data_IF_974590692016
#
_entry.id   IF_974590692016
#
_cell.length_a   1.000
_cell.length_b   1.000
_cell.length_c   1.000
_cell.angle_alpha   90.00
_cell.angle_beta   90.00
_cell.angle_gamma   90.00
#
_symmetry.space_group_name_H-M   'P 1'
#
loop_
_entity.id
_entity.type
_entity.pdbx_description
1 polymer ?
#
# COMPACT_ATOMS: atom_id res chain seq x y z
N UNK A 1 -16.50 -15.43 -29.10
CA UNK A 1 -15.30 -15.59 -28.67
C UNK A 1 -15.54 -14.74 -27.34
N UNK A 2 -15.07 -12.99 -28.38
CA UNK A 2 -15.10 -12.16 -27.17
C UNK A 2 -16.83 -11.89 -26.13
N UNK A 3 -17.65 -11.99 -26.66
CA UNK A 3 -18.85 -12.64 -25.58
C UNK A 3 -18.13 -13.11 -24.34
N UNK A 4 -17.77 -14.31 -24.34
CA UNK A 4 -17.43 -15.44 -23.33
C UNK A 4 -16.38 -14.77 -22.96
N UNK A 5 -15.38 -14.29 -23.26
CA UNK A 5 -14.46 -13.44 -22.19
C UNK A 5 -14.83 -12.18 -20.95
N UNK A 6 -15.74 -11.55 -22.01
CA UNK A 6 -16.33 -10.00 -21.29
C UNK A 6 -16.76 -10.97 -20.24
N UNK A 7 -17.86 -12.11 -20.36
CA UNK A 7 -18.78 -12.73 -19.12
C UNK A 7 -17.58 -13.07 -18.38
N UNK A 8 -16.84 -14.02 -19.09
CA UNK A 8 -15.80 -14.37 -17.26
C UNK A 8 -14.76 -13.47 -16.59
N UNK A 9 -14.69 -12.00 -17.41
CA UNK A 9 -13.88 -11.35 -16.88
C UNK A 9 -14.92 -10.26 -15.46
N UNK A 10 -16.25 -10.70 -16.51
CA UNK A 10 -17.36 -9.81 -15.11
C UNK A 10 -16.98 -10.70 -14.07
N UNK A 11 -17.66 -12.05 -14.33
CA UNK A 11 -17.43 -13.36 -12.77
C UNK A 11 -16.37 -12.89 -12.07
N UNK A 12 -14.85 -13.18 -12.97
CA UNK A 12 -13.41 -12.45 -12.26
C UNK A 12 -13.36 -11.23 -11.36
N UNK A 13 -13.92 -10.04 -11.53
CA UNK A 13 -14.33 -8.88 -11.48
C UNK A 13 -14.92 -8.76 -10.07
N UNK A 14 -15.86 -9.44 -10.40
CA UNK A 14 -16.82 -9.69 -9.15
C UNK A 14 -16.33 -10.65 -7.89
N UNK A 15 -15.75 -11.31 -8.52
CA UNK A 15 -15.03 -11.94 -7.48
C UNK A 15 -13.83 -11.56 -6.77
N UNK A 16 -12.70 -10.98 -7.66
CA UNK A 16 -11.95 -10.37 -7.10
C UNK A 16 -11.97 -9.02 -6.03
N UNK A 17 -13.12 -8.33 -5.94
CA UNK A 17 -14.16 -7.83 -5.40
C UNK A 17 -14.57 -8.29 -3.57
N UNK A 18 -15.26 -9.20 -3.82
CA UNK A 18 -15.58 -10.11 -2.85
C UNK A 18 -14.60 -10.50 -1.78
N UNK A 19 -13.04 -10.97 -3.00
CA UNK A 19 -11.50 -11.57 -2.03
C UNK A 19 -11.06 -9.95 -1.52
N UNK A 20 -11.08 -8.97 -2.10
CA UNK A 20 -10.35 -7.71 -1.62
C UNK A 20 -11.69 -7.07 -0.52
N UNK A 21 -13.11 -7.16 -0.47
CA UNK A 21 -14.02 -6.64 0.30
C UNK A 21 -13.90 -7.80 1.99
N UNK A 22 -13.85 -9.09 1.64
CA UNK A 22 -13.58 -9.85 2.82
C UNK A 22 -12.13 -9.45 3.49
N UNK A 23 -10.74 -9.19 2.90
CA UNK A 23 -9.42 -8.88 3.06
C UNK A 23 -9.68 -7.99 4.20
N UNK A 24 -10.15 -6.81 3.69
CA UNK A 24 -10.14 -5.37 4.01
C UNK A 24 -10.99 -5.65 5.81
N UNK A 25 -12.40 -6.64 5.74
CA UNK A 25 -12.89 -6.81 6.31
C UNK A 25 -11.90 -7.24 7.95
N UNK A 26 -10.81 -8.00 7.16
CA UNK A 26 -10.05 -9.26 8.39
C UNK A 26 -8.99 -7.96 8.57
N UNK A 27 -8.35 -7.38 7.46
CA UNK A 27 -7.08 -6.35 8.36
C UNK A 27 -7.83 -5.22 9.29
N UNK A 28 -9.26 -4.71 9.23
CA UNK A 28 -9.63 -3.51 9.63
C UNK A 28 -9.74 -4.16 11.24
N UNK A 29 -10.70 -4.92 11.50
CA UNK A 29 -10.74 -5.83 12.45
C UNK A 29 -9.57 -6.56 13.57
N UNK A 30 -8.54 -6.55 12.59
CA UNK A 30 -7.01 -7.05 12.99
C UNK A 30 -6.61 -6.14 13.57
N UNK A 31 -6.27 -4.87 13.06
CA UNK A 31 -5.68 -3.65 13.46
C UNK A 31 -4.08 -3.90 12.99
N UNK A 32 -4.11 -4.79 11.76
CA UNK A 32 -3.16 -5.19 10.77
C UNK A 32 -1.65 -4.22 10.77
N UNK A 33 -2.43 -2.87 10.43
CA UNK A 33 -1.53 -1.89 10.27
C UNK A 33 -0.44 -1.45 11.21
N UNK A 34 -0.91 -1.12 12.83
CA UNK A 34 -0.19 -1.14 13.33
C UNK A 34 0.78 -2.12 14.24
N UNK A 35 0.31 -3.49 14.09
CA UNK A 35 1.42 -5.03 14.26
C UNK A 35 2.20 -4.81 13.38
N UNK A 36 2.17 -4.47 12.28
CA UNK A 36 3.09 -4.52 10.79
C UNK A 36 4.65 -3.27 11.43
N UNK A 37 3.70 -2.11 11.29
CA UNK A 37 4.66 -1.45 12.00
C UNK A 37 5.68 -1.57 13.22
N UNK A 38 4.89 -2.27 14.70
CA UNK A 38 4.97 -2.72 15.82
C UNK A 38 6.15 -3.68 15.28
N UNK A 39 5.84 -4.55 14.70
CA UNK A 39 6.88 -5.97 14.13
C UNK A 39 8.12 -5.29 13.48
N UNK A 40 8.35 -3.93 12.37
CA UNK A 40 9.22 -3.64 11.82
C UNK A 40 9.79 -3.29 13.01
N UNK A 41 9.48 -2.45 13.71
CA UNK A 41 10.50 -1.56 14.80
C UNK A 41 10.99 -3.10 15.20
N UNK A 42 10.45 -3.76 16.43
CA UNK A 42 10.74 -4.72 16.69
C UNK A 42 12.20 -5.36 16.46
N UNK A 43 11.92 -5.63 15.11
CA UNK A 43 12.74 -6.34 14.03
C UNK A 43 14.06 -5.15 13.68
N UNK A 44 13.76 -4.02 13.43
CA UNK A 44 14.99 -3.05 13.48
C UNK A 44 15.85 -3.11 15.02
N UNK A 45 15.14 -3.00 15.84
CA UNK A 45 15.59 -3.35 17.67
C UNK A 45 16.12 -4.37 17.55
N UNK A 46 15.97 -5.62 17.04
CA UNK A 46 16.66 -6.81 17.09
C UNK A 46 16.08 -7.63 17.86
N UNK A 47 14.64 -6.87 18.38
CA UNK A 47 14.08 -7.99 19.27
C UNK A 47 13.46 -9.19 19.30
N UNK A 48 13.25 -9.63 17.99
CA UNK A 48 12.42 -10.18 16.84
C UNK A 48 13.01 -11.67 17.18
N UNK A 49 12.73 -13.00 18.13
CA UNK A 49 13.48 -14.47 18.07
C UNK A 49 13.53 -14.58 16.79
N UNK A 50 14.63 -15.82 16.33
CA UNK A 50 14.15 -16.38 14.88
C UNK A 50 13.07 -17.58 14.95
N UNK A 51 12.14 -17.58 14.08
CA UNK A 51 11.03 -18.43 14.00
C UNK A 51 11.52 -20.06 14.29
N UNK A 52 11.86 -21.06 14.94
CA UNK A 52 11.88 -22.60 15.39
C UNK A 52 10.60 -23.24 14.86
N UNK A 53 11.49 -23.75 13.26
CA UNK A 53 10.42 -25.04 12.60
C UNK A 53 9.61 -24.41 11.26
N UNK A 54 9.07 -25.87 10.33
CA UNK A 54 8.78 -25.02 9.48
C UNK A 54 6.88 -24.32 9.66
N UNK A 55 6.36 -24.75 10.56
CA UNK A 55 4.69 -24.02 10.61
C UNK A 55 5.12 -22.94 11.15
N UNK A 56 6.07 -22.77 12.17
CA UNK A 56 6.11 -20.90 12.61
C UNK A 56 6.68 -20.45 12.02
N UNK A 57 7.75 -20.91 10.87
CA UNK A 57 8.02 -19.59 10.03
C UNK A 57 6.61 -19.68 9.09
N UNK A 58 6.45 -20.39 8.67
CA UNK A 58 4.67 -19.94 7.35
C UNK A 58 3.87 -19.09 8.23
N UNK A 59 3.37 -19.93 9.25
CA UNK A 59 2.70 -18.72 10.20
C UNK A 59 2.95 -17.39 10.36
N UNK A 60 4.77 -16.87 10.54
CA UNK A 60 4.89 -15.59 10.88
C UNK A 60 5.06 -15.18 9.33
N UNK A 61 5.22 -15.53 8.23
CA UNK A 61 4.80 -15.44 6.61
C UNK A 61 3.84 -14.71 6.45
N UNK A 62 2.96 -15.53 6.57
CA UNK A 62 1.49 -15.04 6.67
C UNK A 62 0.95 -13.78 7.77
N UNK A 63 1.76 -13.64 8.86
CA UNK A 63 1.92 -12.92 10.33
C UNK A 63 0.74 -13.25 11.13
N UNK A 64 0.78 -14.23 11.25
CA UNK A 64 -0.08 -14.77 12.41
C UNK A 64 1.15 -15.32 13.65
N UNK A 65 1.56 -14.35 13.99
CA UNK A 65 2.76 -14.13 15.01
C UNK A 65 2.57 -14.03 16.15
N UNK A 66 2.86 -14.45 17.83
CA UNK A 66 3.08 -13.67 18.38
C UNK A 66 4.10 -12.70 18.98
N UNK A 67 3.91 -11.63 19.02
CA UNK A 67 5.47 -10.94 19.30
C UNK A 67 5.89 -11.28 21.17
N UNK A 68 6.32 -11.98 21.07
CA UNK A 68 7.14 -12.38 22.09
C UNK A 68 8.55 -11.84 22.32
N UNK A 69 8.46 -10.77 23.12
CA UNK A 69 10.16 -10.34 24.09
C UNK A 69 10.53 -8.96 23.46
N UNK A 70 9.32 -8.18 22.48
CA UNK A 70 10.03 -6.73 22.07
C UNK A 70 9.89 -5.98 23.57
N UNK A 71 10.91 -5.27 24.32
CA UNK A 71 10.73 -4.58 25.52
C UNK A 71 10.88 -2.83 25.60
N UNK A 72 11.97 -3.17 24.43
CA UNK A 72 12.15 -1.73 24.07
C UNK A 72 11.32 -0.86 22.85
N UNK A 73 10.96 -1.63 22.41
CA UNK A 73 9.75 -1.50 21.28
C UNK A 73 8.36 -1.36 22.12
N UNK A 74 8.10 -2.18 23.42
CA UNK A 74 7.08 -2.01 23.85
C UNK A 74 7.36 -0.46 24.51
N UNK A 75 8.31 -0.01 25.40
CA UNK A 75 8.79 1.30 26.22
C UNK A 75 8.27 2.46 25.17
N UNK A 76 8.77 2.16 23.62
CA UNK A 76 8.71 3.35 22.87
C UNK A 76 7.06 2.85 22.56
N UNK A 77 6.32 2.40 22.36
CA UNK A 77 5.16 2.39 22.08
C UNK A 77 4.17 3.02 23.43
N UNK A 78 4.88 3.03 24.23
CA UNK A 78 3.81 3.49 25.62
C UNK A 78 4.39 5.14 25.82
N UNK A 79 5.78 5.66 25.20
CA UNK A 79 5.85 6.77 25.12
C UNK A 79 5.00 8.01 24.75
N UNK A 80 5.25 8.83 24.89
CA UNK A 80 3.86 9.83 25.00
C UNK A 80 3.90 10.83 23.66
N UNK A 81 5.64 11.23 22.99
CA UNK A 81 5.51 10.76 21.50
C UNK A 81 4.57 10.37 20.72
N UNK A 82 4.63 8.78 20.48
CA UNK A 82 4.25 7.75 19.71
C UNK A 82 2.54 7.28 20.40
N UNK A 83 2.45 7.09 21.33
CA UNK A 83 1.00 6.41 22.43
C UNK A 83 -0.41 7.33 21.29
N UNK A 84 0.38 8.95 21.65
CA UNK A 84 -0.70 10.06 21.07
C UNK A 84 -1.41 9.96 19.52
N UNK A 85 -0.30 9.38 19.01
CA UNK A 85 -0.44 9.12 17.85
C UNK A 85 -1.73 8.15 17.09
N UNK A 86 -2.17 7.65 18.61
CA UNK A 86 -3.44 6.58 18.13
C UNK A 86 -4.37 6.35 19.04
N UNK A 87 -5.66 6.15 19.00
CA UNK A 87 -6.83 6.30 19.98
C UNK A 87 -6.37 5.37 21.18
N UNK A 88 -6.66 5.51 22.23
CA UNK A 88 -6.38 4.53 23.44
C UNK A 88 -6.77 3.13 22.73
N UNK A 89 -5.68 2.36 23.60
CA UNK A 89 -5.78 1.13 23.06
C UNK A 89 -5.45 0.44 21.63
N UNK A 90 -5.12 1.39 20.59
CA UNK A 90 -4.93 0.75 19.52
C UNK A 90 -3.58 1.48 19.19
N UNK A 91 -2.39 0.38 17.85
CA UNK A 91 -1.49 1.12 17.95
C UNK A 91 -1.12 1.87 16.60
N UNK A 92 -0.45 2.88 16.83
CA UNK A 92 -0.22 3.19 15.51
C UNK A 92 -0.12 2.89 14.06
N UNK A 93 -0.83 4.04 13.27
CA UNK A 93 -0.51 2.90 11.80
C UNK A 93 0.47 3.63 10.68
N UNK A 94 1.38 4.60 11.78
CA UNK A 94 2.36 5.47 11.03
C UNK A 94 3.27 6.30 12.36
N UNK A 95 4.37 6.33 12.06
CA UNK A 95 5.17 7.19 13.63
C UNK A 95 6.05 7.92 12.16
N UNK A 96 6.23 8.99 12.20
CA UNK A 96 7.31 9.38 12.13
C UNK A 96 8.66 9.38 12.13
N UNK A 97 9.58 9.49 11.01
CA UNK A 97 10.85 9.36 11.66
C UNK A 97 11.68 10.09 12.81
N UNK A 98 11.05 11.39 12.95
CA UNK A 98 11.23 12.87 13.61
C UNK A 98 10.96 12.17 14.76
N UNK A 99 9.52 11.60 14.96
CA UNK A 99 8.73 11.21 16.43
C UNK A 99 9.98 10.28 16.77
N UNK A 100 10.07 9.15 15.95
CA UNK A 100 10.67 8.31 16.33
C UNK A 100 11.83 8.06 16.90
N UNK A 101 13.36 8.83 15.80
CA UNK A 101 14.32 9.13 16.98
C UNK A 101 14.09 10.09 18.09
N UNK A 102 13.52 10.96 18.07
CA UNK A 102 13.03 11.60 18.84
C UNK A 102 13.12 10.58 20.65
N UNK A 103 11.38 9.89 19.79
CA UNK A 103 11.03 9.24 21.31
C UNK A 103 12.39 8.09 21.68
N UNK A 104 12.79 7.50 20.52
CA UNK A 104 13.97 6.01 20.73
C UNK A 104 14.86 6.84 21.34
N UNK A 105 15.85 7.97 21.49
CA UNK A 105 16.58 8.71 22.06
C UNK A 105 15.95 8.60 23.77
N UNK A 106 14.67 9.13 24.22
CA UNK A 106 14.32 8.96 25.32
C UNK A 106 13.96 8.16 26.18
N UNK A 107 13.72 6.98 25.41
CA UNK A 107 13.50 5.75 25.63
C UNK A 107 15.07 4.88 26.66
N UNK A 108 15.40 5.45 25.19
CA UNK A 108 16.94 4.63 25.63
C UNK A 108 17.96 5.51 27.11
N UNK A 109 17.82 6.73 26.91
CA UNK A 109 18.58 7.34 27.68
C UNK A 109 17.69 7.83 28.95
N UNK A 110 16.70 7.72 28.86
CA UNK A 110 15.45 7.87 30.48
C UNK A 110 15.54 9.07 30.56
N UNK A 111 16.34 10.47 29.74
CA UNK A 111 16.30 12.00 30.40
C UNK A 111 16.47 12.36 28.63
N UNK A 112 17.08 11.89 27.89
CA UNK A 112 17.22 12.27 26.51
C UNK A 112 18.74 12.87 26.53
N UNK A 113 19.82 12.61 27.83
CA UNK A 113 20.67 13.06 27.61
C UNK A 113 22.03 12.08 26.55
N UNK A 114 23.05 12.83 26.10
CA UNK A 114 23.94 11.98 25.23
C UNK A 114 24.80 10.96 26.31
N UNK A 115 25.12 11.22 27.77
CA UNK A 115 25.92 11.05 28.45
C UNK A 115 25.00 9.84 28.76
N UNK A 116 23.72 9.52 29.33
CA UNK A 116 22.73 8.31 29.19
C UNK A 116 22.66 7.27 27.91
N UNK A 117 22.52 8.05 26.92
CA UNK A 117 22.41 7.24 25.98
C UNK A 117 23.79 6.51 25.17
N UNK A 118 24.76 7.00 25.47
CA UNK A 118 26.15 6.40 25.44
C UNK A 118 26.88 5.24 25.86
N UNK A 119 26.10 5.32 27.30
CA UNK A 119 26.05 4.08 28.84
C UNK A 119 25.30 3.10 28.19
N UNK A 120 24.32 3.27 27.65
CA UNK A 120 23.56 2.64 27.25
C UNK A 120 24.00 1.54 26.11
N UNK A 121 24.18 2.61 25.04
CA UNK A 121 24.86 2.28 23.67
C UNK A 121 26.20 1.26 23.61
N UNK A 122 26.96 2.06 24.91
CA UNK A 122 28.54 0.85 25.05
C UNK A 122 28.76 -0.32 25.04
N UNK A 123 27.67 -1.10 25.11
CA UNK A 123 27.53 -2.54 25.14
C UNK A 123 27.39 -2.85 23.90
N UNK A 124 28.74 -3.22 23.58
CA UNK A 124 28.81 -3.82 21.96
C UNK A 124 28.50 -5.24 21.84
N UNK A 125 28.37 -5.86 22.91
CA UNK A 125 27.80 -7.59 23.00
C UNK A 125 26.34 -7.21 23.39
N UNK A 126 26.04 -6.40 23.16
CA UNK A 126 24.18 -7.07 23.39
C UNK A 126 23.42 -6.10 22.31
N UNK A 127 22.71 -6.76 21.83
CA UNK A 127 21.80 -6.57 20.24
C UNK A 127 21.82 -4.69 19.84
N UNK A 128 21.46 -4.26 20.76
CA UNK A 128 21.01 -2.73 20.84
C UNK A 128 22.70 -1.71 20.71
N UNK A 129 23.45 -2.18 21.33
CA UNK A 129 24.90 -1.45 21.46
C UNK A 129 25.46 -2.18 19.76
N UNK A 130 25.20 -2.86 19.42
CA UNK A 130 25.68 -3.59 17.77
C UNK A 130 25.05 -2.66 17.23
N UNK A 131 23.74 -2.22 17.40
CA UNK A 131 23.44 -1.78 15.97
C UNK A 131 23.35 -0.31 16.00
N UNK A 132 22.88 0.23 17.00
CA UNK A 132 22.74 2.17 17.47
C UNK A 132 24.77 2.70 17.91
N UNK A 133 25.34 1.53 18.31
CA UNK A 133 26.41 2.42 18.91
C UNK A 133 27.07 2.40 17.70
N UNK A 134 27.69 1.80 16.61
CA UNK A 134 28.34 2.42 15.88
C UNK A 134 27.50 4.10 14.72
N UNK A 135 26.34 3.80 14.91
CA UNK A 135 25.60 5.01 14.55
C UNK A 135 26.03 6.20 15.35
N UNK A 136 26.22 6.26 16.88
CA UNK A 136 26.81 7.12 17.56
C UNK A 136 28.01 7.76 17.91
N UNK A 137 28.98 6.52 17.24
CA UNK A 137 30.35 6.94 17.12
C UNK A 137 30.58 7.41 15.69
N UNK A 138 29.81 7.41 14.59
CA UNK A 138 29.82 7.72 13.44
C UNK A 138 29.36 9.13 13.75
N UNK A 139 28.63 9.96 14.29
CA UNK A 139 27.95 11.21 14.64
C UNK A 139 28.83 11.96 15.40
N UNK A 140 29.86 11.38 16.06
CA UNK A 140 31.17 11.89 17.03
C UNK A 140 30.29 12.81 17.76
N UNK A 141 29.73 12.06 18.84
CA UNK A 141 28.60 12.10 19.78
C UNK A 141 28.08 13.46 19.43
N UNK A 142 27.82 13.51 18.28
CA UNK A 142 25.88 14.76 18.12
C UNK A 142 24.85 13.89 18.16
N UNK A 143 23.93 14.96 19.04
CA UNK A 143 23.06 13.94 19.15
C UNK A 143 22.12 14.09 18.13
N UNK A 144 21.80 15.19 17.57
CA UNK A 144 21.12 15.69 15.99
C UNK A 144 21.81 14.68 14.74
N UNK A 145 23.24 15.24 14.54
CA UNK A 145 23.42 13.73 14.02
C UNK A 145 23.06 12.74 14.28
N UNK A 146 23.02 11.96 15.33
CA UNK A 146 22.75 10.46 15.25
C UNK A 146 21.10 10.43 15.28
N UNK A 147 20.48 11.34 16.01
CA UNK A 147 19.12 10.83 15.04
C UNK A 147 18.62 11.04 13.99
N UNK A 148 19.37 11.62 12.79
CA UNK A 148 19.69 11.73 11.60
C UNK A 148 19.89 10.46 11.04
N UNK A 149 20.82 9.92 11.32
CA UNK A 149 21.60 8.42 11.17
C UNK A 149 20.18 7.45 11.71
N UNK A 150 19.65 7.53 12.99
CA UNK A 150 18.81 6.72 13.06
C UNK A 150 17.42 6.92 11.92
N UNK A 151 16.73 7.84 12.02
CA UNK A 151 15.88 8.27 11.33
C UNK A 151 16.18 7.72 10.04
N UNK A 152 17.33 8.04 9.25
CA UNK A 152 18.27 7.16 7.55
C UNK A 152 17.55 5.69 7.77
N UNK A 153 18.13 5.19 9.02
CA UNK A 153 18.02 3.46 9.21
C UNK A 153 16.35 3.43 9.47
N UNK A 154 15.41 3.92 10.00
CA UNK A 154 14.23 3.30 10.15
C UNK A 154 13.65 3.69 8.80
N UNK A 155 13.88 5.13 8.12
CA UNK A 155 13.29 4.78 6.69
C UNK A 155 13.58 3.54 5.68
N UNK A 156 15.23 2.89 5.65
CA UNK A 156 15.19 1.88 4.98
C UNK A 156 14.85 0.71 5.60
N UNK A 157 14.70 0.77 7.05
CA UNK A 157 13.87 -1.04 7.49
C UNK A 157 12.28 -0.76 7.03
N UNK A 158 11.87 0.34 7.09
CA UNK A 158 10.62 0.45 6.39
C UNK A 158 9.86 0.91 5.41
N UNK A 159 10.53 0.75 4.13
CA UNK A 159 10.94 0.78 3.12
C UNK A 159 11.00 -0.92 2.43
N UNK A 160 11.74 -1.67 3.44
CA UNK A 160 11.42 -3.05 3.64
C UNK A 160 10.74 -4.07 3.73
N UNK A 161 10.02 -2.99 5.11
CA UNK A 161 8.42 -3.32 5.53
C UNK A 161 7.04 -3.13 4.95
N UNK A 162 7.59 -1.89 4.21
CA UNK A 162 6.70 -2.46 2.87
C UNK A 162 6.11 -3.27 1.92
N UNK A 163 8.01 -4.00 2.09
CA UNK A 163 7.86 -4.85 0.58
C UNK A 163 7.54 -6.51 1.24
N UNK A 164 8.07 -6.61 2.26
CA UNK A 164 7.37 -8.10 2.88
C UNK A 164 5.92 -7.86 3.28
N UNK A 165 5.40 -7.14 3.51
CA UNK A 165 4.11 -6.64 3.49
C UNK A 165 3.34 -6.80 2.53
N UNK A 166 3.38 -6.29 1.38
CA UNK A 166 2.67 -5.93 0.17
C UNK A 166 2.75 -7.61 -0.16
N UNK A 167 4.08 -8.85 -0.47
CA UNK A 167 3.75 -10.07 -0.50
C UNK A 167 2.95 -10.59 0.65
N UNK A 168 3.21 -10.98 1.91
CA UNK A 168 2.09 -11.33 2.63
C UNK A 168 0.31 -11.13 2.60
N UNK A 169 -0.05 -9.62 2.04
CA UNK A 169 -0.87 -9.26 1.36
C UNK A 169 -1.41 -10.25 0.38
N UNK A 170 -0.38 -10.35 -0.60
CA UNK A 170 -0.72 -11.06 -1.66
C UNK A 170 -1.19 -12.49 -1.34
N UNK A 171 -0.39 -13.06 -0.41
CA UNK A 171 -0.37 -13.97 -0.45
C UNK A 171 -1.79 -14.87 0.61
N UNK A 172 -2.19 -13.93 1.33
CA UNK A 172 -3.96 -13.70 2.17
C UNK A 172 -4.66 -13.92 1.32
N UNK A 173 -4.46 -12.87 0.30
CA UNK A 173 -5.66 -12.95 -1.21
C UNK A 173 -5.59 -13.87 -1.36
N UNK A 174 -4.88 -14.63 -1.71
CA UNK A 174 -4.88 -16.15 -2.42
C UNK A 174 -5.30 -16.94 -1.63
N UNK A 175 -5.54 -17.31 -0.68
CA UNK A 175 -5.79 -18.38 0.29
C UNK A 175 -7.36 -17.89 1.22
N UNK A 176 -7.35 -16.57 0.94
CA UNK A 176 -8.79 -15.87 1.00
C UNK A 176 -9.46 -16.42 -0.18
N UNK A 177 -8.87 -15.90 -1.35
CA UNK A 177 -9.28 -16.32 -2.64
C UNK A 177 -9.94 -18.22 -3.09
N UNK A 178 -8.84 -18.55 -2.25
CA UNK A 178 -9.04 -20.03 -2.57
C UNK A 178 -10.11 -20.66 -1.38
N UNK A 179 -10.03 -20.38 -0.36
CA UNK A 179 -11.74 -20.60 0.47
C UNK A 179 -12.73 -20.07 0.03
N UNK A 180 -12.66 -18.91 -0.50
CA UNK A 180 -14.11 -18.51 -1.59
C UNK A 180 -14.28 -19.18 -2.70
N UNK A 181 -13.58 -19.25 -3.45
CA UNK A 181 -13.83 -20.38 -4.49
C UNK A 181 -13.88 -21.80 -3.68
N UNK A 182 -13.17 -22.74 -3.03
CA UNK A 182 -13.74 -23.69 -3.00
C UNK A 182 -15.66 -23.62 -1.74
N UNK A 183 -15.30 -22.96 -1.10
CA UNK A 183 -16.71 -22.45 -0.64
C UNK A 183 -18.11 -22.53 -1.38
N UNK A 184 -17.65 -21.22 -2.36
CA UNK A 184 -18.97 -20.94 -3.37
C UNK A 184 -19.07 -21.80 -4.44
N UNK A 185 -18.03 -22.82 -4.85
CA UNK A 185 -18.28 -23.66 -6.07
C UNK A 185 -17.41 -22.93 -7.19
N UNK A 186 -16.51 -21.95 -6.89
CA UNK A 186 -16.55 -21.34 -7.95
C UNK A 186 -15.30 -21.92 -9.12
N UNK A 187 -15.28 -22.39 -9.81
CA UNK A 187 -14.77 -23.05 -11.00
C UNK A 187 -14.43 -22.69 -12.22
N UNK A 188 -13.23 -22.28 -12.54
CA UNK A 188 -12.94 -21.27 -13.82
C UNK A 188 -13.08 -22.47 -15.22
N UNK A 189 -12.43 -23.88 -14.58
CA UNK A 189 -13.19 -24.75 -16.23
C UNK A 189 -14.79 -24.70 -16.43
N UNK A 190 -15.33 -25.44 -15.39
CA UNK A 190 -16.80 -25.45 -15.64
C UNK A 190 -17.50 -24.10 -16.26
N UNK A 191 -16.75 -22.69 -15.71
CA UNK A 191 -17.50 -21.76 -16.11
C UNK A 191 -17.56 -21.64 -17.25
N UNK A 192 -16.17 -21.84 -17.54
CA UNK A 192 -15.92 -21.86 -19.22
C UNK A 192 -17.06 -22.67 -20.07
N UNK A 193 -16.71 -24.39 -19.39
CA UNK A 193 -17.57 -25.07 -20.13
C UNK A 193 -18.94 -24.65 -20.73
N UNK A 194 -19.70 -24.30 -19.33
CA UNK A 194 -20.92 -23.83 -19.38
C UNK A 194 -21.21 -22.88 -20.21
N UNK A 195 -20.14 -21.59 -20.17
CA UNK A 195 -20.71 -20.23 -21.14
C UNK A 195 -20.75 -20.37 -22.45
N UNK A 196 -19.49 -21.44 -22.80
CA UNK A 196 -20.14 -22.18 -24.29
C UNK A 196 -21.05 -22.83 -24.41
N UNK A 197 -21.57 -23.63 -23.76
CA UNK A 197 -22.88 -24.49 -24.04
C UNK A 197 -24.11 -23.20 -24.01
N UNK A 198 -23.99 -22.62 -23.20
CA UNK A 198 -25.31 -21.35 -22.97
C UNK A 198 -25.12 -19.78 -23.37
N UNK A 199 -25.40 -19.41 -24.41
CA UNK A 199 -25.47 -18.11 -25.16
C UNK A 199 -26.06 -17.60 -24.63
N UNK A 200 -27.62 -17.92 -24.47
CA UNK A 200 -28.32 -16.86 -23.86
C UNK A 200 -27.50 -16.28 -22.29
N UNK A 201 -26.48 -17.09 -21.66
CA UNK A 201 -26.21 -16.99 -20.24
C UNK A 201 -24.96 -15.66 -20.19
N UNK A 202 -24.45 -16.13 -21.41
CA UNK A 202 -23.57 -15.11 -21.80
C UNK A 202 -23.72 -13.50 -22.40
N UNK A 203 -24.68 -13.01 -22.81
CA UNK A 203 -25.49 -12.14 -23.42
C UNK A 203 -25.72 -11.73 -22.17
N UNK A 204 -26.78 -12.11 -21.31
CA UNK A 204 -27.06 -11.98 -19.63
C UNK A 204 -25.76 -10.86 -19.12
N UNK A 205 -25.02 -11.88 -18.58
CA UNK A 205 -23.57 -10.93 -18.19
C UNK A 205 -22.80 -10.39 -18.85
N UNK A 206 -22.78 -10.04 -20.21
CA UNK A 206 -22.01 -9.00 -21.30
C UNK A 206 -23.22 -7.47 -20.88
N UNK A 207 -24.32 -7.95 -21.15
CA UNK A 207 -25.39 -6.74 -21.21
C UNK A 207 -25.23 -5.88 -19.75
N UNK A 208 -24.82 -6.80 -18.43
CA UNK A 208 -24.67 -6.70 -17.39
C UNK A 208 -23.35 -6.33 -17.16
N UNK A 209 -22.16 -6.41 -17.89
CA UNK A 209 -20.98 -6.21 -17.93
C UNK A 209 -20.55 -4.45 -18.15
N UNK A 210 -21.86 -4.49 -19.36
CA UNK A 210 -22.19 -3.02 -20.12
C UNK A 210 -22.40 -1.90 -18.80
N UNK A 211 -23.52 -2.18 -18.35
CA UNK A 211 -23.91 -1.52 -17.22
C UNK A 211 -23.42 -1.30 -15.99
N UNK A 212 -22.63 -2.01 -15.31
CA UNK A 212 -21.33 -2.14 -14.39
C UNK A 212 -20.73 -0.51 -14.83
N UNK A 213 -20.06 -0.93 -16.28
CA UNK A 213 -19.08 -0.22 -17.35
C UNK A 213 -19.21 1.12 -17.14
N UNK A 214 -21.05 1.84 -17.26
CA UNK A 214 -21.06 2.75 -17.59
C UNK A 214 -21.47 3.13 -16.31
N UNK A 215 -21.38 2.86 -14.74
CA UNK A 215 -21.64 3.15 -13.81
C UNK A 215 -19.83 3.50 -13.06
N UNK A 216 -19.13 2.50 -13.66
CA UNK A 216 -17.79 3.05 -12.99
C UNK A 216 -17.39 4.13 -13.62
N UNK A 217 -17.59 4.20 -15.07
CA UNK A 217 -16.83 5.27 -15.72
C UNK A 217 -17.10 6.84 -15.03
N UNK A 218 -18.66 6.36 -14.85
CA UNK A 218 -19.35 8.18 -13.79
C UNK A 218 -18.61 8.47 -12.55
N UNK A 219 -18.17 7.39 -11.76
CA UNK A 219 -17.43 7.16 -10.45
C UNK A 219 -15.82 8.13 -10.91
N UNK A 220 -15.40 7.37 -12.00
CA UNK A 220 -13.47 7.48 -12.35
C UNK A 220 -13.85 9.42 -12.71
N UNK A 221 -14.92 9.86 -13.54
CA UNK A 221 -15.39 11.23 -13.67
C UNK A 221 -15.57 12.26 -12.24
N UNK A 222 -16.34 11.74 -11.58
CA UNK A 222 -16.71 12.26 -10.29
C UNK A 222 -15.27 11.96 -9.31
N UNK A 223 -14.04 12.88 -9.69
CA UNK A 223 -13.13 12.85 -8.34
C UNK A 223 -13.20 13.26 -7.58
N UNK A 224 -13.55 12.66 -6.16
CA UNK A 224 -13.55 13.52 -5.00
C UNK A 224 -12.29 14.98 -4.94
N UNK A 225 -12.28 15.54 -5.31
CA UNK A 225 -10.87 16.79 -4.80
C UNK A 225 -11.07 16.38 -3.49
N UNK A 226 -10.67 15.59 -2.56
CA UNK A 226 -9.89 15.39 -1.10
C UNK A 226 -8.68 16.87 -0.90
N UNK A 227 -9.43 17.82 -0.62
CA UNK A 227 -8.66 18.84 0.14
C UNK A 227 -7.43 18.36 1.20
N UNK A 228 -6.52 18.19 0.81
CA UNK A 228 -5.76 17.81 2.24
C UNK A 228 -5.75 18.36 3.37
N UNK A 229 -6.58 18.33 4.40
CA UNK A 229 -7.04 18.54 6.20
C UNK A 229 -8.66 18.75 5.94
N UNK A 230 -9.49 18.58 5.42
CA UNK A 230 -10.65 17.79 6.08
C UNK A 230 -11.26 16.61 7.16
N UNK A 231 -11.24 17.62 8.38
CA UNK A 231 -11.88 16.66 9.09
C UNK A 231 -13.34 16.03 8.87
N UNK A 232 -13.06 15.30 8.36
CA UNK A 232 -14.68 14.34 7.87
C UNK A 232 -14.04 12.68 8.45
N UNK A 233 -13.80 12.65 9.94
CA UNK A 233 -13.65 10.93 10.38
C UNK A 233 -15.16 11.46 11.37
N UNK A 234 -16.28 11.19 10.69
CA UNK A 234 -17.48 10.50 11.58
C UNK A 234 -18.19 10.22 10.37
N UNK A 235 -18.02 8.98 10.49
CA UNK A 235 -18.66 7.70 10.00
C UNK A 235 -18.40 6.88 11.11
N UNK A 236 -19.04 6.52 11.82
CA UNK A 236 -18.98 5.42 12.87
C UNK A 236 -18.26 4.21 12.22
N UNK A 237 -17.27 3.27 12.20
CA UNK A 237 -16.59 2.60 12.00
C UNK A 237 -17.20 1.19 11.71
N UNK A 238 -18.50 1.24 12.60
CA UNK A 238 -19.47 0.02 12.89
C UNK A 238 -20.45 0.42 11.12
N UNK A 239 -21.09 1.79 10.89
CA UNK A 239 -21.57 1.84 9.90
C UNK A 239 -20.92 1.22 8.81
N UNK A 240 -19.70 2.29 8.53
CA UNK A 240 -18.80 1.60 7.61
C UNK A 240 -18.13 0.03 7.31
N UNK A 241 -18.29 -0.84 8.02
CA UNK A 241 -18.55 -2.27 8.52
C UNK A 241 -19.49 -2.56 7.93
N UNK A 242 -20.98 -1.90 8.12
CA UNK A 242 -22.30 -2.17 7.92
C UNK A 242 -22.37 -1.98 6.20
N UNK A 243 -21.83 -0.86 5.77
CA UNK A 243 -22.11 -0.57 4.18
C UNK A 243 -21.14 -1.55 3.19
N UNK A 244 -19.81 -1.89 4.06
CA UNK A 244 -19.00 -3.07 3.37
C UNK A 244 -19.42 -4.34 3.30
N UNK A 245 -20.26 -4.46 4.25
CA UNK A 245 -21.21 -5.82 4.71
C UNK A 245 -22.04 -6.06 3.70
N UNK A 246 -22.62 -4.90 3.49
CA UNK A 246 -24.20 -4.63 2.17
C UNK A 246 -23.33 -5.06 0.97
N UNK A 247 -22.44 -4.40 0.80
CA UNK A 247 -21.88 -4.05 -0.77
C UNK A 247 -21.62 -5.83 -0.60
N UNK A 248 -20.66 -6.36 -0.10
CA UNK A 248 -20.56 -7.71 0.21
C UNK A 248 -21.29 -8.67 -0.35
N UNK A 249 -22.43 -8.94 0.62
CA UNK A 249 -24.00 -9.21 0.39
C UNK A 249 -24.39 -8.95 -0.76
N UNK A 250 -24.35 -7.72 -1.60
CA UNK A 250 -24.62 -7.26 -3.05
C UNK A 250 -24.32 -7.92 -4.00
N UNK A 251 -22.64 -8.21 -3.75
CA UNK A 251 -22.14 -8.88 -4.79
C UNK A 251 -22.30 -10.32 -4.72
N UNK A 252 -22.48 -11.50 -3.69
CA UNK A 252 -22.81 -12.64 -4.02
C UNK A 252 -24.34 -12.68 -4.44
N UNK A 253 -25.29 -11.66 -3.97
CA UNK A 253 -26.61 -11.92 -4.64
C UNK A 253 -26.32 -11.41 -6.43
N UNK A 254 -25.74 -10.96 -6.88
CA UNK A 254 -25.68 -10.59 -8.29
C UNK A 254 -25.12 -11.81 -8.54
N UNK A 255 -23.47 -12.12 -8.27
CA UNK A 255 -23.35 -13.42 -8.23
C UNK A 255 -24.27 -14.61 -8.70
N UNK A 256 -25.16 -14.74 -7.81
CA UNK A 256 -26.29 -15.63 -7.49
C UNK A 256 -26.92 -15.80 -8.89
N UNK A 257 -27.69 -14.06 -8.93
CA UNK A 257 -28.98 -14.14 -9.80
C UNK A 257 -28.93 -13.65 -11.18
N UNK A 258 -27.35 -13.70 -11.18
CA UNK A 258 -26.96 -13.80 -12.72
C UNK A 258 -27.11 -14.95 -13.73
N UNK A 259 -27.83 -16.24 -12.90
CA UNK A 259 -27.41 -17.39 -13.71
C UNK A 259 -26.19 -17.94 -13.67
N UNK A 260 -25.23 -17.57 -12.94
CA UNK A 260 -23.91 -18.05 -13.08
C UNK A 260 -23.41 -19.50 -12.78
N UNK A 261 -23.18 -20.50 -12.95
CA UNK A 261 -22.56 -21.72 -12.89
C UNK A 261 -22.15 -21.98 -11.52
N UNK A 262 -22.03 -21.59 -10.74
CA UNK A 262 -21.61 -21.30 -9.45
C UNK A 262 -22.23 -22.03 -8.27
N UNK A 263 -21.81 -22.63 -7.34
CA UNK A 263 -22.30 -23.09 -6.15
C UNK A 263 -22.52 -24.91 -6.09
N UNK A 264 -22.66 -25.51 -4.74
CA UNK A 264 -22.97 -26.77 -4.53
C UNK A 264 -24.01 -27.05 -5.12
N UNK A 265 -23.92 -28.08 -6.11
CA UNK A 265 -25.05 -28.85 -6.46
C UNK A 265 -25.74 -29.97 -4.84
N UNK A 266 -26.52 -29.85 -4.11
CA UNK A 266 -27.09 -30.96 -3.19
C UNK A 266 -27.29 -31.68 -3.73
N UNK A 267 -27.59 -32.89 -3.52
CA UNK A 267 -28.66 -34.49 -3.48
C UNK A 267 -29.62 -33.84 -3.12
N UNK A 268 -30.96 -33.88 -3.95
CA UNK A 268 -32.25 -34.27 -3.91
C UNK A 268 -32.67 -35.11 -2.76
N UNK A 269 -32.13 -34.55 -1.58
CA UNK A 269 -32.71 -35.53 0.01
C UNK A 269 -34.04 -35.66 -0.03
N UNK A 270 -33.96 -37.08 0.47
CA UNK A 270 -36.43 -36.75 0.43
C UNK A 270 -36.53 -36.21 0.97
N UNK A 271 -38.18 -36.02 1.33
CA UNK A 271 -38.66 -34.08 2.01
C UNK A 271 -38.44 -34.06 3.42
N UNK A 272 -38.16 -35.03 3.89
CA UNK A 272 -37.70 -34.95 5.63
C UNK A 272 -35.78 -34.54 6.05
N UNK A 273 -35.18 -34.27 5.32
CA UNK A 273 -33.94 -34.36 6.04
C UNK A 273 -33.66 -32.78 5.79
N UNK A 274 -33.05 -32.11 6.61
CA UNK A 274 -32.43 -30.83 6.33
C UNK A 274 -30.98 -31.58 5.61
N UNK A 275 -30.37 -30.60 4.50
CA UNK A 275 -29.21 -30.63 4.12
C UNK A 275 -28.29 -30.68 4.86
N UNK A 276 -27.31 -31.52 5.13
CA UNK A 276 -26.04 -31.79 5.69
C UNK A 276 -25.21 -30.80 5.04
N UNK A 277 -24.35 -29.75 5.12
CA UNK A 277 -23.09 -28.50 4.65
C UNK A 277 -22.06 -29.58 3.92
N UNK A 278 -21.96 -30.93 4.71
CA UNK A 278 -21.29 -31.45 4.34
C UNK A 278 -21.13 -32.65 2.75
N UNK A 279 -22.61 -32.99 2.57
CA UNK A 279 -23.29 -33.58 1.65
C UNK A 279 -23.23 -32.75 0.28
N UNK A 280 -23.30 -31.75 0.50
CA UNK A 280 -23.09 -30.62 -0.89
C UNK A 280 -21.75 -30.71 -0.92
N UNK A 281 -20.72 -30.95 -0.71
CA UNK A 281 -19.10 -30.91 -0.99
C UNK A 281 -18.95 -32.12 -1.11
N UNK A 282 -19.81 -33.40 -0.92
CA UNK A 282 -19.35 -34.98 -1.59
C UNK A 282 -20.06 -34.77 -3.64
N UNK A 283 -20.53 -33.75 -3.89
CA UNK A 283 -21.21 -33.78 -5.09
C UNK A 283 -20.73 -32.47 -5.99
N UNK A 284 -19.35 -32.75 -6.25
CA UNK A 284 -18.91 -31.42 -7.47
C UNK A 284 -19.33 -31.34 -8.43
N UNK A 285 -19.58 -29.89 -8.93
CA UNK A 285 -20.51 -29.85 -10.25
C UNK A 285 -19.94 -30.34 -11.67
N UNK A 286 -18.87 -30.16 -11.54
CA UNK A 286 -17.65 -30.74 -12.39
C UNK A 286 -17.79 -32.27 -12.42
N UNK A 287 -17.90 -32.57 -13.38
CA UNK A 287 -17.85 -34.79 -13.68
C UNK A 287 -16.63 -35.27 -13.22
N UNK A 288 -16.03 -34.46 -13.25
CA UNK A 288 -14.13 -34.65 -12.95
C UNK A 288 -14.13 -33.49 -11.84
N UNK A 289 -13.50 -34.71 -10.39
CA UNK A 289 -13.24 -33.94 -9.26
C UNK A 289 -11.47 -33.10 -9.55
N UNK A 290 -10.97 -33.94 -10.30
CA UNK A 290 -9.27 -33.60 -10.46
C UNK A 290 -8.95 -31.57 -11.17
N UNK A 291 -9.68 -32.00 -11.98
CA UNK A 291 -10.28 -30.73 -13.12
C UNK A 291 -10.50 -29.32 -12.01
N UNK A 292 -11.30 -29.93 -10.96
CA UNK A 292 -12.32 -28.77 -9.67
C UNK A 292 -10.97 -27.73 -9.09
N UNK A 293 -9.88 -29.07 -9.03
CA UNK A 293 -8.71 -28.06 -8.06
C UNK A 293 -8.10 -27.15 -8.78
N UNK A 294 -7.89 -27.82 -10.02
CA UNK A 294 -7.31 -26.83 -11.16
C UNK A 294 -8.21 -25.22 -11.25
N UNK A 295 -9.61 -25.67 -11.47
CA UNK A 295 -10.58 -24.10 -11.92
C UNK A 295 -10.46 -23.60 -10.40
N UNK A 296 -10.39 -23.96 -9.11
CA UNK A 296 -10.24 -22.76 -8.15
C UNK A 296 -9.19 -22.44 -7.77
N UNK A 297 -7.74 -23.23 -8.47
CA UNK A 297 -6.61 -22.04 -8.56
C UNK A 297 -6.04 -21.39 -9.15
N UNK A 298 -6.90 -21.62 -10.59
CA UNK A 298 -7.18 -20.23 -11.37
C UNK A 298 -8.27 -19.37 -10.87
N UNK A 299 -9.31 -19.39 -10.13
CA UNK A 299 -10.32 -18.46 -9.68
C UNK A 299 -9.43 -18.20 -8.45
N UNK A 300 -8.67 -18.61 -7.86
CA UNK A 300 -8.25 -17.61 -6.29
C UNK A 300 -6.80 -16.83 -7.09
N UNK A 301 -5.97 -17.22 -8.12
CA UNK A 301 -5.45 -16.29 -8.75
C UNK A 301 -5.43 -15.27 -9.47
N UNK A 302 -7.09 -15.22 -10.10
CA UNK A 302 -8.20 -14.46 -10.63
C UNK A 302 -8.21 -13.29 -9.66
N UNK A 303 -8.55 -13.61 -8.52
CA UNK A 303 -9.09 -13.08 -7.29
C UNK A 303 -7.86 -11.97 -6.58
N UNK A 304 -6.41 -12.67 -6.85
CA UNK A 304 -5.44 -11.64 -6.42
C UNK A 304 -5.42 -10.86 -7.19
N UNK A 305 -5.49 -10.82 -8.48
CA UNK A 305 -5.86 -9.22 -9.35
C UNK A 305 -6.38 -8.35 -8.88
N UNK A 306 -7.49 -8.12 -7.85
CA UNK A 306 -8.15 -7.32 -7.76
C UNK A 306 -9.55 -6.42 -8.75
N UNK A 307 -10.38 -6.40 -8.19
CA UNK A 307 -11.57 -6.23 -9.22
C UNK A 307 -10.91 -5.39 -9.94
N UNK A 308 -10.32 -3.87 -9.82
CA UNK A 308 -9.93 -2.78 -11.02
C UNK A 308 -9.45 -3.39 -12.12
N UNK A 309 -8.43 -4.64 -11.90
CA UNK A 309 -8.07 -4.91 -13.39
C UNK A 309 -9.02 -5.99 -14.02
N UNK A 310 -9.95 -6.21 -13.37
CA UNK A 310 -10.57 -6.97 -14.45
C UNK A 310 -11.66 -6.11 -15.23
N UNK A 311 -12.29 -4.94 -14.51
CA UNK A 311 -13.07 -4.11 -15.26
C UNK A 311 -12.01 -3.27 -16.26
N UNK A 312 -11.02 -2.54 -15.89
CA UNK A 312 -9.85 -2.83 -17.25
C UNK A 312 -9.40 -3.21 -18.46
N UNK A 313 -9.58 -4.54 -18.19
CA UNK A 313 -9.87 -5.59 -18.95
C UNK A 313 -10.98 -5.70 -19.69
N UNK A 314 -12.01 -5.44 -19.10
CA UNK A 314 -13.81 -5.55 -19.91
C UNK A 314 -13.51 -4.39 -20.99
N UNK A 315 -12.69 -3.13 -19.93
CA UNK A 315 -13.36 -1.89 -20.81
C UNK A 315 -12.26 -2.15 -21.92
N UNK A 316 -11.09 -2.55 -22.02
CA UNK A 316 -10.58 -2.77 -23.13
C UNK A 316 -11.46 -3.57 -24.26
N UNK A 317 -11.66 -4.40 -23.77
CA UNK A 317 -12.66 -5.32 -24.53
C UNK A 317 -13.95 -4.52 -25.45
N UNK A 318 -14.13 -4.16 -24.70
CA UNK A 318 -15.71 -3.02 -25.25
C UNK A 318 -15.17 -2.46 -26.17
N UNK A 319 -13.87 -1.60 -25.85
CA UNK A 319 -13.60 -0.38 -26.81
C UNK A 319 -12.84 -1.54 -28.05
N UNK A 320 -12.69 -2.69 -28.17
CA UNK A 320 -12.23 -3.47 -29.42
C UNK A 320 -13.34 -3.89 -29.83
N UNK A 321 -15.03 -4.05 -29.67
CA UNK A 321 -15.69 -4.75 -29.67
C UNK A 321 -16.40 -3.56 -30.78
N UNK A 322 -16.40 -1.43 -30.15
CA UNK A 322 -17.19 -0.87 -30.80
C UNK A 322 -16.33 -0.42 -31.36
N UNK A 323 -15.34 -0.67 -32.15
CA UNK A 323 -14.20 -0.35 -33.61
C UNK A 323 -14.41 -1.19 -34.64
N UNK A 324 -15.72 -0.60 -35.20
CA UNK A 324 -15.70 -0.21 -36.84
C UNK A 324 -15.02 1.04 -37.37
N UNK A 325 -13.89 0.70 -37.44
CA UNK A 325 -12.96 2.25 -37.76
C UNK A 325 -12.34 3.04 -37.15
N UNK A 326 -11.14 3.29 -36.08
CA UNK A 326 -10.02 4.56 -36.36
C UNK A 326 -10.17 5.73 -35.73
N UNK A 327 -9.45 6.29 -35.31
CA UNK A 327 -7.72 6.01 -34.70
C UNK A 327 -8.17 7.04 -33.45
N UNK A 328 -6.92 6.68 -32.48
CA UNK A 328 -6.15 7.30 -31.62
C UNK A 328 -6.50 8.95 -30.57
N UNK A 329 -6.04 8.51 -29.46
CA UNK A 329 -4.50 9.06 -28.83
C UNK A 329 -4.66 7.65 -27.59
N UNK A 330 -2.82 6.95 -27.74
CA UNK A 330 -2.36 6.25 -27.15
C UNK A 330 -1.71 7.37 -26.11
N UNK A 331 -2.17 7.13 -25.14
CA UNK A 331 -1.52 7.60 -23.76
C UNK A 331 -0.39 6.62 -23.18
N UNK A 332 0.91 5.96 -23.09
CA UNK A 332 1.45 5.19 -22.31
C UNK A 332 1.57 5.97 -21.10
N UNK A 333 0.72 4.97 -20.06
CA UNK A 333 0.51 4.70 -18.91
C UNK A 333 1.36 3.17 -18.52
N UNK A 334 2.26 3.29 -17.40
CA UNK A 334 2.95 1.93 -16.69
C UNK A 334 1.39 1.63 -15.90
N UNK A 335 1.37 -0.11 -16.14
CA UNK A 335 0.98 -0.49 -15.81
C UNK A 335 0.66 -0.82 -13.88
N UNK A 336 -0.30 0.13 -13.37
CA UNK A 336 -0.21 0.02 -12.07
C UNK A 336 -1.23 -1.03 -11.27
N UNK A 337 -0.84 -2.23 -11.25
CA UNK A 337 -1.36 -3.16 -10.08
C UNK A 337 -2.32 -2.63 -8.78
N UNK A 338 -3.45 -2.78 -9.55
CA UNK A 338 -4.58 -2.31 -8.28
C UNK A 338 -4.78 -3.42 -7.30
N UNK A 339 -4.27 -3.46 -6.83
CA UNK A 339 -4.22 -4.37 -5.34
C UNK A 339 -4.95 -3.25 -4.62
N UNK A 340 -5.45 -3.22 -3.56
CA UNK A 340 -6.17 -2.17 -2.49
C UNK A 340 -4.67 -2.40 -1.85
N UNK A 341 -3.91 -1.60 -1.87
CA UNK A 341 -2.36 -0.91 -0.96
C UNK A 341 -3.33 -0.36 -0.32
N UNK A 342 -2.59 -1.28 1.46
CA UNK A 342 -2.84 -0.88 2.65
C UNK A 342 -1.36 -0.23 2.52
N UNK A 343 -1.22 1.34 2.24
CA UNK A 343 -0.35 1.99 2.57
C UNK A 343 -0.12 1.95 3.95
N UNK A 344 0.59 1.48 4.56
CA UNK A 344 1.72 1.54 5.71
C UNK A 344 2.29 3.13 5.29
N UNK A 345 1.88 4.36 4.98
CA UNK A 345 2.13 5.49 5.18
C UNK A 345 3.67 5.56 5.35
N UNK A 346 4.28 5.23 4.63
CA UNK A 346 5.46 5.25 4.69
C UNK A 346 5.59 7.16 3.50
N UNK A 347 5.87 8.22 4.19
CA UNK A 347 5.68 9.22 3.43
C UNK A 347 6.83 8.90 1.95
N UNK A 348 6.49 8.58 0.84
CA UNK A 348 7.47 8.73 -0.18
C UNK A 348 8.70 9.85 0.48
N UNK A 349 10.07 8.91 0.35
CA UNK A 349 11.28 9.32 0.50
C UNK A 349 11.16 10.46 -0.75
N UNK A 350 11.00 12.20 -0.27
CA UNK A 350 10.82 12.91 -1.19
C UNK A 350 12.21 13.68 -1.86
N UNK A 351 12.61 12.08 -2.28
CA UNK A 351 13.09 12.39 -3.80
C UNK A 351 12.97 12.95 -5.44
N UNK A 352 11.66 12.89 -5.26
CA UNK A 352 11.11 13.34 -6.33
C UNK A 352 9.85 13.87 -6.72
N UNK A 353 9.33 14.75 -6.02
CA UNK A 353 8.35 15.81 -6.28
C UNK A 353 7.74 16.49 -5.94
N UNK A 354 8.41 17.30 -4.30
CA UNK A 354 8.74 18.69 -3.90
C UNK A 354 9.52 19.78 -4.78
N UNK A 355 10.49 18.67 -5.07
CA UNK A 355 11.52 20.11 -5.76
C UNK A 355 11.15 21.29 -6.97
N UNK A 356 10.10 20.97 -7.25
CA UNK A 356 9.68 21.70 -8.52
C UNK A 356 8.98 23.26 -7.94
N UNK A 357 8.54 23.52 -6.66
CA UNK A 357 7.75 24.53 -5.99
C UNK A 357 8.50 25.68 -5.46
N UNK A 358 8.43 27.34 -5.65
CA UNK A 358 8.75 27.83 -5.14
C UNK A 358 8.61 27.91 -4.29
N UNK A 359 9.33 28.65 -3.28
CA UNK A 359 9.61 28.20 -1.59
C UNK A 359 9.08 29.55 -0.98
N UNK A 360 8.57 30.87 -1.72
CA UNK A 360 8.54 32.17 -1.70
C UNK A 360 7.73 32.96 -2.73
N UNK A 361 7.35 34.16 -2.44
CA UNK A 361 7.17 35.45 -3.49
C UNK A 361 7.70 35.80 -4.17
N UNK A 362 9.32 35.87 -4.24
CA UNK A 362 10.28 36.11 -4.56
C UNK A 362 10.51 34.84 -5.70
N UNK A 363 10.96 34.07 -5.31
CA UNK A 363 10.70 33.11 -6.37
C UNK A 363 9.65 32.62 -7.34
N UNK A 364 8.47 32.96 -7.12
CA UNK A 364 7.23 32.99 -8.20
C UNK A 364 7.37 33.71 -8.83
N UNK A 365 7.67 35.77 -8.73
CA UNK A 365 7.30 36.30 -9.26
C UNK A 365 8.27 37.27 -9.92
N UNK A 366 9.65 37.04 -9.67
CA UNK A 366 10.86 37.24 -9.69
C UNK A 366 12.03 36.65 -10.70
N UNK A 367 12.15 35.47 -10.70
CA UNK A 367 12.47 34.40 -10.81
C UNK A 367 12.72 33.61 -12.46
N UNK A 368 12.67 33.90 -13.22
CA UNK A 368 12.09 32.87 -14.83
C UNK A 368 13.15 31.93 -14.85
N UNK A 369 12.97 30.80 -15.65
CA UNK A 369 13.52 29.51 -16.31
C UNK A 369 15.25 29.96 -16.32
N UNK A 370 15.46 31.19 -17.25
CA UNK A 370 16.79 31.84 -17.62
C UNK A 370 17.28 31.95 -16.28
N UNK A 371 17.12 32.87 -15.37
CA UNK A 371 17.51 32.78 -13.99
C UNK A 371 18.13 31.95 -13.18
N UNK A 372 17.16 31.04 -13.61
CA UNK A 372 17.13 29.63 -12.56
C UNK A 372 18.52 28.58 -13.26
N UNK A 373 18.32 28.94 -14.50
CA UNK A 373 20.02 28.36 -15.01
C UNK A 373 20.97 29.09 -14.69
N UNK A 374 20.93 30.44 -14.48
CA UNK A 374 22.49 31.17 -14.05
C UNK A 374 22.38 30.58 -12.70
N UNK A 375 21.53 30.55 -11.82
CA UNK A 375 22.00 30.10 -10.51
C UNK A 375 22.59 28.66 -10.23
N UNK A 376 22.16 27.98 -10.69
CA UNK A 376 22.13 26.63 -11.38
C UNK A 376 23.66 26.36 -11.71
N UNK A 377 23.99 27.53 -12.17
CA UNK A 377 25.45 27.60 -13.07
C UNK A 377 26.24 28.37 -11.65
N UNK A 378 26.15 29.48 -11.10
CA UNK A 378 26.45 30.09 -10.08
C UNK A 378 26.99 28.77 -8.77
N UNK A 379 26.04 27.97 -8.47
CA UNK A 379 26.20 27.04 -7.61
C UNK A 379 26.64 25.93 -7.59
N UNK A 380 27.09 25.58 -9.08
CA UNK A 380 27.99 24.79 -9.36
C UNK A 380 27.54 23.23 -9.91
N UNK A 381 26.37 23.72 -10.13
CA UNK A 381 25.42 22.48 -10.97
C UNK A 381 26.05 21.96 -12.21
N UNK A 382 26.72 20.73 -12.26
CA UNK A 382 26.80 19.90 -14.46
C UNK A 382 26.38 20.65 -14.97
N UNK A 383 26.74 20.82 -16.04
CA UNK A 383 25.95 21.39 -17.59
C UNK A 383 25.39 20.35 -17.87
N UNK A 384 25.62 19.23 -17.94
CA UNK A 384 24.35 17.96 -18.24
C UNK A 384 23.36 18.63 -17.52
N UNK A 385 22.92 18.63 -16.33
CA UNK A 385 22.34 18.58 -15.31
C UNK A 385 21.07 20.13 -14.89
N UNK A 386 21.62 21.26 -15.67
CA UNK A 386 20.93 22.52 -15.99
C UNK A 386 20.06 22.03 -17.19
N UNK A 387 18.66 22.92 -16.43
CA UNK A 387 17.28 22.82 -17.16
C UNK A 387 16.37 24.01 -16.72
N UNK A 388 16.87 24.88 -15.94
CA UNK A 388 16.07 26.16 -15.63
C UNK A 388 15.02 25.64 -14.83
N UNK A 389 14.84 24.60 -13.81
CA UNK A 389 13.82 24.56 -13.06
C UNK A 389 14.54 24.08 -11.49
N UNK A 390 13.52 24.37 -10.76
CA UNK A 390 13.78 24.14 -9.50
C UNK A 390 14.21 22.25 -9.31
N UNK A 391 14.92 21.93 -8.10
CA UNK A 391 15.30 20.91 -7.92
C UNK A 391 15.84 20.81 -6.38
N UNK A 392 16.25 19.75 -5.90
CA UNK A 392 16.84 19.60 -4.81
C UNK A 392 18.08 19.42 -4.81
N UNK A 393 18.42 19.51 -5.44
CA UNK A 393 19.47 19.32 -6.13
C UNK A 393 20.42 21.08 -5.57
N UNK A 394 19.17 21.58 -6.39
CA UNK A 394 20.20 23.43 -6.41
C UNK A 394 19.57 24.00 -4.96
N UNK A 395 18.50 23.38 -4.25
CA UNK A 395 18.15 24.17 -3.00
C UNK A 395 19.54 23.13 -1.74
N UNK A 396 20.11 22.38 -2.10
CA UNK A 396 21.09 21.99 -1.33
C UNK A 396 22.10 22.26 -1.66
N UNK A 397 23.07 22.72 -2.93
CA UNK A 397 23.60 23.67 -2.98
C UNK A 397 23.65 25.01 -2.47
N UNK A 398 22.41 25.82 -2.64
CA UNK A 398 22.11 26.58 -1.58
C UNK A 398 22.38 26.74 -0.83
N UNK A 399 22.12 25.89 0.15
CA UNK A 399 22.39 25.44 1.66
C UNK A 399 23.57 25.34 2.08
N UNK A 400 24.57 24.82 1.04
CA UNK A 400 25.33 24.83 0.88
C UNK A 400 26.42 26.14 0.98
N UNK A 401 26.16 26.57 0.30
CA UNK A 401 26.48 28.08 -0.64
C UNK A 401 26.10 29.29 1.08
N UNK A 402 25.33 29.04 1.47
CA UNK A 402 24.78 29.76 2.41
C UNK A 402 25.40 29.43 4.06
N UNK A 403 25.63 28.22 4.18
CA UNK A 403 26.74 27.92 4.98
C UNK A 403 28.20 27.95 5.81
N UNK A 404 29.01 28.22 3.54
CA UNK A 404 29.63 28.41 3.21
C UNK A 404 29.87 30.05 3.42
N UNK A 405 29.07 30.91 3.03
CA UNK A 405 28.91 32.47 3.33
C UNK A 405 28.68 33.30 4.35
N UNK A 406 28.50 32.30 5.45
CA UNK A 406 27.94 32.94 6.85
C UNK A 406 26.58 32.92 6.59
N UNK A 407 25.89 33.47 5.58
CA UNK A 407 24.55 33.43 5.78
C UNK A 407 23.58 32.35 6.28
N UNK A 408 22.38 32.83 6.91
CA UNK A 408 21.33 31.88 7.57
C UNK A 408 20.63 30.94 6.72
N UNK A 409 21.07 29.66 6.98
CA UNK A 409 20.52 28.46 6.04
C UNK A 409 19.12 28.38 5.91
N UNK A 410 18.51 29.25 5.08
CA UNK A 410 17.28 29.58 4.65
C UNK A 410 16.82 28.23 3.55
N UNK A 411 17.66 28.05 2.83
CA UNK A 411 17.27 27.66 1.44
C UNK A 411 16.30 27.95 0.57
N UNK A 412 16.30 29.35 0.78
CA UNK A 412 15.02 30.03 -0.39
C UNK A 412 16.12 31.47 -0.85
N UNK A 413 16.27 31.54 -2.00
CA UNK A 413 16.37 32.38 -2.82
C UNK A 413 15.71 33.69 -2.53
N UNK A 414 16.49 34.82 -1.98
CA UNK A 414 15.48 36.32 -1.84
C UNK A 414 16.78 36.98 -2.44
N UNK A 415 15.91 38.43 -2.82
CA UNK A 415 17.02 39.75 -3.61
C UNK A 415 18.29 39.42 -3.23
N UNK A 416 18.91 39.61 -1.81
CA UNK A 416 20.39 39.95 -1.98
C UNK A 416 20.93 38.40 -1.90
N UNK A 417 20.48 37.45 -2.25
CA UNK A 417 21.20 35.95 -2.42
C UNK A 417 21.33 35.74 -3.66
N UNK A 418 20.38 36.28 -4.30
CA UNK A 418 20.63 36.22 -6.19
C UNK A 418 21.66 37.14 -6.57
N UNK A 419 21.24 38.17 -5.78
CA UNK A 419 21.91 39.53 -6.45
C UNK A 419 23.38 38.81 -6.16
N UNK A 420 24.02 38.64 -5.15
CA UNK A 420 25.17 37.68 -4.53
C UNK A 420 25.78 36.70 -5.37
N UNK A 421 24.87 35.90 -6.04
CA UNK A 421 25.17 34.97 -6.79
C UNK A 421 24.78 34.86 -8.69
N UNK A 422 24.27 35.95 -9.00
CA UNK A 422 24.55 36.34 -10.45
C UNK A 422 25.71 37.12 -10.67
N UNK A 423 25.61 38.49 -9.50
CA UNK A 423 25.99 39.74 -9.80
C UNK A 423 27.09 39.72 -9.14
N UNK A 424 28.03 38.76 -8.90
CA UNK A 424 29.46 38.82 -8.01
C UNK A 424 30.01 39.98 -8.02
N UNK A 425 30.25 41.01 -8.85
CA UNK A 425 30.95 42.21 -8.66
C UNK A 425 29.96 43.75 -8.45
N UNK A 426 28.96 43.30 -8.11
CA UNK A 426 27.80 44.43 -7.70
C UNK A 426 27.73 45.15 -6.22
#
# INVERSE_FOLDING_TARGET
MLDIMIAIFLIYALFAGLVSGVNELIVQMLEMRGKVLFEGIAMMLGELPKPTGIINSLLRKLGFDKTVGATETKALYQHPLIDTLSQPGSKPSYISPTAFSAALVQVLSNDGSLIALRQKLDDRNATLGKLLGPMLDEANDDLEKFKTKVEFHFNEVMDRVGGWYKRRAQAVMFFIGLILAVFLNIDSIYIVQQLQENPAQVKKLVEEAAAIQASEAKKQNAAPVIPPGSKEGEKNATEEAKQQIEDLASRIDKLQNLGSPIGWVCSKQAPNQSPDLLDCFNYPVSQNPNLSLIGWLITALAGVFGAPFWFDAISKLFAIRGTGKKPEESTTTPATSSTPAIQVIVPPANNSAAADIPLNDFETSRLNSEDIEGLQRALGIPETRINGKWSEELRNALRDWQRITGRTVTGRFDEPTVLALLYPEA
#
